data_IF_461138937202
#
_entry.id   IF_461138937202
#
_cell.length_a   1.000
_cell.length_b   1.000
_cell.length_c   1.000
_cell.angle_alpha   90.00
_cell.angle_beta   90.00
_cell.angle_gamma   90.00
#
_symmetry.space_group_name_H-M   'P 1'
#
loop_
_entity.id
_entity.type
_entity.pdbx_description
1 polymer ?
#
# COMPACT_ATOMS: atom_id res chain seq x y z
N UNK A 1 10.96 2.29 -56.34
CA UNK A 1 10.91 3.42 -55.48
C UNK A 1 10.33 2.83 -54.08
N UNK A 2 11.51 3.13 -52.99
CA UNK A 2 11.49 2.01 -51.75
C UNK A 2 10.62 2.85 -50.65
N UNK A 3 9.47 2.69 -50.05
CA UNK A 3 8.51 3.40 -49.41
C UNK A 3 9.38 3.16 -47.98
N UNK A 4 10.31 4.27 -47.40
CA UNK A 4 10.67 4.32 -46.41
C UNK A 4 9.86 4.61 -44.80
N UNK A 5 8.93 3.51 -44.58
CA UNK A 5 8.51 3.85 -43.14
C UNK A 5 9.74 4.23 -42.10
N UNK A 6 9.24 5.67 -41.85
CA UNK A 6 9.40 6.29 -40.47
C UNK A 6 9.02 5.32 -39.44
N UNK A 7 9.31 4.74 -38.79
CA UNK A 7 9.73 4.32 -37.25
C UNK A 7 9.71 5.60 -36.49
N UNK A 8 8.70 6.48 -35.81
CA UNK A 8 8.85 7.28 -34.74
C UNK A 8 9.38 6.90 -33.27
N UNK A 9 10.98 6.78 -32.81
CA UNK A 9 11.16 6.23 -31.71
C UNK A 9 10.51 7.21 -30.77
N UNK A 10 9.19 6.13 -29.96
CA UNK A 10 8.72 6.93 -28.88
C UNK A 10 9.54 7.56 -28.27
N UNK A 11 8.92 8.81 -27.66
CA UNK A 11 9.70 9.83 -26.50
C UNK A 11 9.77 9.12 -25.32
N UNK A 12 10.30 8.69 -24.56
CA UNK A 12 11.19 8.30 -23.36
C UNK A 12 9.61 9.13 -22.10
N UNK A 13 9.29 8.19 -21.22
CA UNK A 13 8.21 9.12 -20.89
C UNK A 13 9.08 9.68 -19.23
N UNK A 14 8.98 10.86 -18.94
CA UNK A 14 9.65 11.68 -17.52
C UNK A 14 9.37 10.60 -16.59
N UNK A 15 10.26 10.45 -15.46
CA UNK A 15 10.19 9.47 -14.22
C UNK A 15 8.94 10.11 -13.54
N UNK A 16 8.60 10.77 -13.56
CA UNK A 16 7.16 11.88 -12.67
C UNK A 16 6.00 10.78 -13.34
N UNK A 17 6.18 10.98 -14.88
CA UNK A 17 5.19 10.53 -15.56
C UNK A 17 4.34 9.02 -15.27
N UNK A 18 6.01 8.19 -15.58
CA UNK A 18 5.31 6.56 -15.23
C UNK A 18 4.57 6.96 -13.97
N UNK A 19 5.45 7.28 -12.95
CA UNK A 19 5.12 7.35 -11.20
C UNK A 19 3.30 7.48 -10.93
N UNK A 20 2.41 8.89 -12.24
CA UNK A 20 1.73 9.16 -12.25
C UNK A 20 0.50 8.06 -13.31
N UNK A 21 1.40 7.83 -13.95
CA UNK A 21 0.83 6.41 -14.35
C UNK A 21 0.45 5.38 -14.05
N UNK A 22 1.09 4.89 -12.82
CA UNK A 22 1.48 3.77 -12.35
C UNK A 22 0.15 4.10 -11.43
N UNK A 23 0.52 4.70 -10.54
CA UNK A 23 -0.59 5.36 -9.47
C UNK A 23 -2.16 5.37 -9.63
N UNK A 24 -2.27 5.83 -11.04
CA UNK A 24 -3.35 5.31 -11.99
C UNK A 24 -4.40 4.48 -12.55
N UNK A 25 -3.13 3.37 -12.47
CA UNK A 25 -3.37 2.09 -12.68
C UNK A 25 -3.95 1.30 -12.03
N UNK A 26 -3.68 1.60 -10.61
CA UNK A 26 -4.18 1.03 -9.01
C UNK A 26 -2.63 -0.11 -8.88
N UNK A 27 -1.52 0.35 -9.76
CA UNK A 27 -0.60 -0.37 -9.32
C UNK A 27 0.48 0.51 -8.37
N UNK A 28 -0.09 0.38 -7.48
CA UNK A 28 0.48 0.43 -6.19
C UNK A 28 2.20 0.04 -5.66
N UNK A 29 2.88 1.11 -5.84
CA UNK A 29 4.41 0.26 -5.69
C UNK A 29 4.42 -0.80 -4.38
N UNK A 30 5.39 -1.76 -4.47
CA UNK A 30 5.47 -2.67 -3.92
C UNK A 30 5.70 -2.18 -2.51
N UNK A 31 5.18 -2.40 -1.80
CA UNK A 31 5.02 -1.77 -0.31
C UNK A 31 6.46 -1.77 0.25
N UNK A 32 6.70 -0.59 0.28
CA UNK A 32 8.66 -0.53 1.21
C UNK A 32 8.52 -2.34 1.77
N UNK A 33 9.91 -2.41 2.18
CA UNK A 33 9.89 -3.80 3.15
C UNK A 33 10.10 -2.98 4.47
N UNK A 34 8.79 -3.23 5.00
CA UNK A 34 8.42 -3.10 6.54
C UNK A 34 8.01 -3.77 6.80
N UNK A 35 9.10 -4.49 7.42
CA UNK A 35 9.13 -5.71 8.47
C UNK A 35 8.01 -5.94 9.56
N UNK A 36 6.92 -5.57 9.50
CA UNK A 36 5.24 -5.83 10.54
C UNK A 36 6.06 -6.89 11.84
N UNK A 37 5.70 -6.26 13.24
CA UNK A 37 5.99 -7.87 13.90
C UNK A 37 4.55 -7.94 15.02
N UNK A 38 4.46 -8.95 15.55
CA UNK A 38 3.44 -9.49 16.48
C UNK A 38 3.30 -8.14 17.78
N UNK A 39 2.31 -7.77 18.00
CA UNK A 39 1.73 -6.53 19.20
C UNK A 39 2.94 -5.50 18.60
N UNK A 40 3.05 -4.88 17.27
CA UNK A 40 3.64 -3.95 17.30
C UNK A 40 2.26 -2.71 16.84
N UNK A 41 2.33 -1.36 17.43
CA UNK A 41 1.61 -0.44 17.42
C UNK A 41 1.47 -0.43 15.88
N UNK A 42 0.32 0.18 14.96
CA UNK A 42 0.44 0.40 14.03
C UNK A 42 -1.01 1.73 13.94
N UNK A 43 -0.60 2.94 12.92
CA UNK A 43 -2.25 3.64 12.83
C UNK A 43 -2.59 3.22 10.95
N UNK A 44 -4.07 2.98 11.20
CA UNK A 44 -4.60 2.96 9.58
C UNK A 44 -4.47 4.34 9.13
N UNK A 45 -3.74 4.27 8.12
CA UNK A 45 -3.56 4.97 6.85
C UNK A 45 -5.25 5.73 5.73
N UNK A 46 -6.69 4.84 6.23
CA UNK A 46 -6.90 5.10 5.06
C UNK A 46 -8.32 4.12 5.20
N UNK A 47 -9.85 4.62 4.79
CA UNK A 47 -10.36 3.97 5.09
C UNK A 47 -11.85 4.51 6.14
N UNK A 48 -13.00 3.85 6.71
CA UNK A 48 -13.26 4.24 7.57
C UNK A 48 -12.89 4.20 9.07
N UNK A 49 -11.66 3.30 9.39
CA UNK A 49 -11.33 3.44 9.99
C UNK A 49 -9.65 4.40 10.11
N UNK A 50 -9.62 5.34 8.96
CA UNK A 50 -8.08 5.92 9.10
C UNK A 50 -8.00 6.74 10.28
N UNK A 51 -6.97 7.39 10.76
CA UNK A 51 -6.22 7.66 12.05
C UNK A 51 -6.17 7.00 13.21
N UNK A 52 -7.51 5.99 13.35
CA UNK A 52 -7.27 5.61 14.46
C UNK A 52 -5.97 4.20 15.10
N UNK A 53 -5.78 4.17 15.72
CA UNK A 53 -4.64 3.24 16.40
C UNK A 53 -5.39 1.85 17.00
N UNK A 54 -4.18 0.89 16.51
CA UNK A 54 -4.17 -0.41 17.01
C UNK A 54 -3.04 -1.15 17.12
N UNK A 55 -2.70 -2.54 17.67
CA UNK A 55 -2.06 -3.74 17.46
C UNK A 55 -2.41 -4.75 16.35
N UNK A 56 -0.90 -5.12 16.09
CA UNK A 56 -1.28 -6.44 15.44
C UNK A 56 -1.38 -7.62 16.19
N UNK A 57 -2.20 -8.10 15.89
CA UNK A 57 -2.37 -9.51 16.70
C UNK A 57 -1.86 -10.63 15.59
N UNK A 58 -1.83 -10.74 14.12
CA UNK A 58 -1.73 -12.00 13.01
C UNK A 58 -1.01 -11.12 11.79
N UNK A 59 -0.25 -11.56 11.49
CA UNK A 59 0.25 -11.29 10.17
C UNK A 59 0.22 -12.53 9.24
N UNK A 60 -0.51 -12.69 8.20
CA UNK A 60 -0.83 -13.58 7.36
C UNK A 60 0.00 -13.37 6.12
N UNK A 61 1.34 -13.33 5.82
CA UNK A 61 2.40 -13.01 4.79
C UNK A 61 2.00 -13.38 3.45
N UNK A 62 1.13 -15.01 3.45
CA UNK A 62 1.05 -15.65 2.04
C UNK A 62 -0.39 -14.78 1.42
N UNK A 63 -0.92 -13.95 2.02
CA UNK A 63 -2.31 -13.66 1.70
C UNK A 63 -2.22 -12.24 1.58
N UNK A 64 -0.76 -11.20 2.02
CA UNK A 64 -1.06 -9.80 2.13
C UNK A 64 -1.86 -9.35 3.09
N UNK A 65 -2.41 -10.01 4.30
CA UNK A 65 -2.86 -9.27 5.18
C UNK A 65 -2.86 -9.06 7.33
N UNK A 66 -3.00 -8.59 7.03
CA UNK A 66 -2.54 -7.80 9.02
C UNK A 66 -4.07 -7.99 9.57
N UNK A 67 -4.09 -8.96 10.94
CA UNK A 67 -5.44 -8.50 12.00
C UNK A 67 -4.82 -7.75 12.79
N UNK A 68 -5.34 -6.50 13.01
CA UNK A 68 -5.09 -5.38 13.63
C UNK A 68 -6.51 -4.99 14.71
N UNK A 69 -6.04 -4.97 16.06
CA UNK A 69 -7.29 -4.78 16.57
C UNK A 69 -6.89 -3.59 17.37
N UNK A 70 -8.18 -2.90 17.02
CA UNK A 70 -8.19 -1.08 17.04
C UNK A 70 -8.97 -0.83 18.08
N UNK A 71 -8.32 0.01 18.93
CA UNK A 71 -9.39 0.43 20.08
C UNK A 71 -9.92 1.69 19.65
N UNK A 72 -11.23 1.34 19.93
CA UNK A 72 -12.31 2.65 19.68
C UNK A 72 -13.27 2.41 20.31
N UNK A 73 -13.42 3.53 21.30
CA UNK A 73 -14.54 3.46 22.15
C UNK A 73 -14.39 2.85 23.15
N UNK A 74 -13.30 2.42 23.63
CA UNK A 74 -12.51 1.85 24.74
C UNK A 74 -13.13 -0.01 24.56
N UNK A 75 -13.37 0.09 23.12
CA UNK A 75 -13.64 -1.16 22.96
C UNK A 75 -12.74 -1.66 21.54
N UNK A 76 -12.40 -2.73 21.95
CA UNK A 76 -11.25 -3.18 20.79
C UNK A 76 -11.58 -4.43 19.82
N UNK A 77 -11.56 -3.62 18.28
CA UNK A 77 -12.68 -4.07 17.18
C UNK A 77 -11.37 -4.76 16.38
N UNK A 78 -11.51 -5.93 16.27
CA UNK A 78 -10.37 -6.93 15.55
C UNK A 78 -10.82 -6.59 13.85
N UNK A 79 -9.75 -6.02 12.96
CA UNK A 79 -9.64 -5.38 11.78
C UNK A 79 -9.00 -6.11 10.80
N UNK A 80 -9.41 -6.87 9.93
CA UNK A 80 -8.49 -7.14 8.67
C UNK A 80 -7.58 -6.07 7.39
N UNK A 81 -6.80 -5.82 7.79
CA UNK A 81 -6.21 -4.69 6.90
C UNK A 81 -4.93 -5.28 6.07
N UNK A 82 -4.97 -5.28 4.69
CA UNK A 82 -3.78 -4.65 4.09
C UNK A 82 -2.38 -3.91 4.54
N UNK A 83 -1.06 -4.56 4.24
CA UNK A 83 0.19 -3.78 4.73
C UNK A 83 0.28 -2.45 4.32
N UNK A 84 -0.30 -2.27 3.08
CA UNK A 84 -0.23 -0.80 2.37
C UNK A 84 -1.47 0.07 3.64
N UNK A 85 -2.26 -0.26 4.09
CA UNK A 85 -3.41 0.64 4.72
C UNK A 85 -3.21 0.82 6.30
N UNK A 86 -2.26 0.29 6.72
CA UNK A 86 -1.21 0.95 7.90
C UNK A 86 0.22 0.95 7.72
N UNK A 87 0.44 1.96 8.97
CA UNK A 87 1.72 2.64 9.13
C UNK A 87 2.18 2.16 10.28
N UNK A 88 3.71 2.20 10.80
CA UNK A 88 4.08 1.86 11.75
C UNK A 88 4.00 3.08 12.80
N UNK A 89 3.85 2.87 14.13
CA UNK A 89 4.00 4.26 14.83
C UNK A 89 5.36 3.85 15.22
N UNK A 90 6.44 4.34 15.18
CA UNK A 90 7.90 4.71 16.08
C UNK A 90 7.56 5.14 17.70
#
# INVERSE_FOLDING_TARGET
MSAQRRRSKPIPLLPEEVDAILKQMGLKEKPANVDFELKEQVKVKEGPFADFVGSIENIDEEKGKLKVHVNMFGRETPLELDFDQVSKLD
#
